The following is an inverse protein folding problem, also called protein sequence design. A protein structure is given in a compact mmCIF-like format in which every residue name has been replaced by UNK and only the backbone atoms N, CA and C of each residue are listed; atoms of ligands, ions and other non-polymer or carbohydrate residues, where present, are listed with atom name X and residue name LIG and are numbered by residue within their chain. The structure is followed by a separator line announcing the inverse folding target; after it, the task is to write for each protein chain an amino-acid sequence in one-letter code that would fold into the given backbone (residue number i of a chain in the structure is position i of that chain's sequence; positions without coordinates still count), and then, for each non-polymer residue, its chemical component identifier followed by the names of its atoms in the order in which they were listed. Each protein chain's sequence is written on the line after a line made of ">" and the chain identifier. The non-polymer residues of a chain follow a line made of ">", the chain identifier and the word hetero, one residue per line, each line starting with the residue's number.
data_IF_255953141674
#
_entry.id   IF_255953141674
#
_cell.length_a   1.000
_cell.length_b   1.000
_cell.length_c   1.000
_cell.angle_alpha   90.00
_cell.angle_beta   90.00
_cell.angle_gamma   90.00
#
_symmetry.space_group_name_H-M   'P 1'
#
loop_
_entity.id
_entity.type
_entity.pdbx_description
1 polymer ?
#
# COMPACT_ATOMS: atom_id res chain seq x y z
N UNK A 1 8.72 0.82 20.50
CA UNK A 1 7.09 1.13 20.46
C UNK A 1 6.50 0.64 20.57
N UNK A 2 5.32 0.32 21.58
CA UNK A 2 4.06 -0.73 21.27
C UNK A 2 3.11 -0.54 20.26
N UNK A 3 2.91 -0.76 19.56
CA UNK A 3 1.68 -0.46 18.97
C UNK A 3 0.06 0.05 19.17
N UNK A 4 -1.09 0.38 18.72
CA UNK A 4 -2.15 0.37 19.15
C UNK A 4 -2.38 -0.56 19.84
N UNK A 5 -2.59 -1.93 18.74
CA UNK A 5 -2.84 -3.39 19.16
C UNK A 5 -2.58 -3.84 21.04
N UNK A 6 -1.09 -3.37 20.75
CA UNK A 6 -0.34 -3.67 22.13
C UNK A 6 -0.96 -2.52 23.27
N UNK A 7 -1.43 -1.57 22.89
CA UNK A 7 -2.00 -0.59 24.15
C UNK A 7 -3.43 -0.54 24.13
N UNK A 8 -4.44 -1.60 23.63
CA UNK A 8 -5.88 -1.97 23.61
C UNK A 8 -6.73 -1.05 22.85
N UNK A 9 -5.78 -0.87 21.60
CA UNK A 9 -6.78 -0.06 20.47
C UNK A 9 -6.66 -1.08 19.57
N UNK A 10 -6.50 -2.56 19.19
CA UNK A 10 -6.71 -3.43 17.99
C UNK A 10 -6.99 -3.06 16.69
N UNK A 11 -8.45 -2.33 17.19
CA UNK A 11 -8.60 -1.89 15.36
C UNK A 11 -8.34 -0.40 14.94
N UNK A 12 -7.66 0.55 15.58
CA UNK A 12 -6.76 1.65 15.46
C UNK A 12 -5.42 1.29 14.80
N UNK A 13 -5.92 0.57 13.40
CA UNK A 13 -4.56 0.06 12.58
C UNK A 13 -4.58 1.15 11.28
N UNK A 14 -3.38 2.30 11.08
CA UNK A 14 -3.24 3.44 9.67
C UNK A 14 -2.15 3.46 9.19
N UNK A 15 -1.45 2.04 9.03
CA UNK A 15 -0.36 1.56 8.40
C UNK A 15 -0.59 2.55 6.95
N UNK A 16 0.78 3.57 7.17
CA UNK A 16 1.18 4.01 5.85
C UNK A 16 1.91 2.77 4.57
N UNK A 17 1.13 3.29 3.48
CA UNK A 17 1.70 2.43 2.46
C UNK A 17 1.95 3.05 1.17
N UNK A 18 2.94 2.86 0.24
CA UNK A 18 3.19 3.41 -0.55
C UNK A 18 3.24 2.19 -1.96
N UNK A 19 2.61 2.57 -3.46
CA UNK A 19 2.22 2.05 -4.17
C UNK A 19 1.98 3.17 -5.89
N UNK A 20 2.14 1.67 -6.95
CA UNK A 20 2.22 2.50 -8.28
C UNK A 20 1.01 2.07 -8.21
N UNK A 21 0.38 2.80 -9.63
CA UNK A 21 -0.44 3.29 -9.85
C UNK A 21 -0.04 3.07 -11.97
N UNK A 22 -1.43 2.58 -12.46
CA UNK A 22 -0.80 3.24 -14.02
C UNK A 22 -2.60 4.09 -14.67
N UNK A 23 -2.60 4.39 -15.36
CA UNK A 23 -3.83 5.16 -16.33
C UNK A 23 -4.97 3.63 -16.45
N UNK A 24 -6.07 3.90 -16.21
CA UNK A 24 -7.11 3.53 -16.25
C UNK A 24 -7.67 3.35 -18.00
N UNK A 25 -7.58 1.51 -18.04
CA UNK A 25 -7.65 0.97 -19.52
C UNK A 25 -5.78 0.75 -19.97
N UNK A 26 -4.68 0.95 -18.98
CA UNK A 26 -3.91 -0.01 -19.26
C UNK A 26 -4.04 -1.34 -19.40
N UNK A 27 -3.51 -1.56 -20.48
CA UNK A 27 -3.15 -3.08 -21.23
C UNK A 27 -2.30 -3.96 -19.92
N UNK A 28 -3.11 -5.12 -19.78
CA UNK A 28 -2.93 -6.33 -18.72
C UNK A 28 -1.46 -6.80 -19.58
N UNK A 29 -0.93 -6.75 -20.24
CA UNK A 29 0.25 -7.28 -20.53
C UNK A 29 1.48 -5.87 -20.23
N UNK A 30 0.88 -5.02 -20.05
CA UNK A 30 1.86 -3.58 -19.95
C UNK A 30 2.30 -3.58 -18.32
N UNK A 31 0.98 -3.75 -17.64
CA UNK A 31 0.89 -4.07 -16.61
C UNK A 31 1.53 -4.91 -15.89
N UNK A 32 1.86 -6.26 -16.67
CA UNK A 32 2.14 -7.96 -16.02
C UNK A 32 3.69 -7.53 -16.38
N UNK A 33 4.54 -6.34 -17.07
CA UNK A 33 5.74 -6.23 -17.47
C UNK A 33 5.80 -4.89 -16.58
N UNK A 34 5.27 -4.22 -16.19
CA UNK A 34 5.58 -2.91 -15.28
C UNK A 34 5.86 -3.98 -13.52
N UNK A 35 5.08 -4.78 -13.22
CA UNK A 35 5.29 -5.61 -12.56
C UNK A 35 6.55 -6.61 -11.61
N UNK A 36 6.67 -6.61 -13.05
CA UNK A 36 8.08 -7.95 -13.07
C UNK A 36 9.24 -7.11 -13.10
N UNK A 37 9.21 -5.95 -13.89
CA UNK A 37 10.14 -4.96 -13.38
C UNK A 37 10.25 -4.33 -11.93
N UNK A 38 8.98 -4.43 -11.54
CA UNK A 38 9.20 -4.05 -10.20
C UNK A 38 9.85 -4.94 -8.98
N UNK A 39 9.45 -5.92 -9.37
CA UNK A 39 9.89 -7.22 -8.33
C UNK A 39 11.39 -7.41 -8.61
N UNK A 40 11.43 -7.26 -9.79
CA UNK A 40 13.86 -7.39 -9.97
C UNK A 40 14.22 -6.57 -9.54
N UNK A 41 13.59 -4.94 -8.91
CA UNK A 41 14.39 -4.01 -8.78
C UNK A 41 14.23 -4.06 -7.74
N UNK A 42 13.18 -4.22 -6.69
CA UNK A 42 12.85 -4.27 -5.41
C UNK A 42 13.78 -5.72 -4.78
N UNK A 43 14.20 -6.53 -5.52
CA UNK A 43 14.89 -7.45 -5.20
C UNK A 43 16.16 -7.67 -5.13
N UNK A 44 16.98 -6.21 -6.01
CA UNK A 44 17.99 -5.96 -5.53
C UNK A 44 18.48 -5.21 -3.81
N UNK A 45 20.00 -5.85 -3.66
CA UNK A 45 20.04 -5.75 -2.27
C UNK A 45 20.20 -3.99 -1.66
N UNK A 46 20.68 -3.00 -2.95
CA UNK A 46 21.05 -2.18 -2.22
C UNK A 46 19.46 -1.49 -2.05
N UNK A 47 18.40 -1.66 -3.02
CA UNK A 47 17.11 -1.02 -2.84
C UNK A 47 16.58 -1.55 -1.40
N UNK A 48 16.84 -3.14 -1.42
CA UNK A 48 16.08 -3.25 0.11
C UNK A 48 16.72 -2.63 1.20
N UNK A 49 17.97 -2.54 1.43
CA UNK A 49 19.08 -1.83 2.32
C UNK A 49 18.24 -0.11 2.30
N UNK A 50 18.11 0.07 1.27
CA UNK A 50 17.49 1.84 1.11
C UNK A 50 16.56 2.21 1.61
N UNK A 51 15.46 0.81 1.13
CA UNK A 51 13.85 1.22 1.47
C UNK A 51 13.80 0.77 3.62
N UNK A 52 14.63 0.00 3.83
CA UNK A 52 14.43 -0.61 5.19
C UNK A 52 15.05 0.44 6.62
N UNK A 53 15.93 1.30 5.24
CA UNK A 53 17.03 2.39 6.24
C UNK A 53 16.03 3.64 6.17
N UNK A 54 14.84 3.35 5.79
CA UNK A 54 13.88 4.41 5.61
C UNK A 54 12.43 4.26 6.57
N UNK A 55 12.49 2.80 6.98
CA UNK A 55 11.70 2.25 8.32
C UNK A 55 10.26 1.48 7.66
N UNK A 56 11.15 0.99 6.14
CA UNK A 56 9.58 0.98 5.13
C UNK A 56 9.93 -0.62 4.64
N UNK A 57 8.86 -1.48 4.82
CA UNK A 57 8.63 -2.87 4.42
C UNK A 57 8.52 -2.91 2.83
N UNK A 58 9.30 -3.48 2.03
CA UNK A 58 8.86 -4.33 0.82
C UNK A 58 7.89 -5.18 0.80
N UNK A 59 6.59 -5.02 -0.03
CA UNK A 59 5.73 -5.39 0.09
C UNK A 59 5.21 -5.94 -1.67
N UNK A 60 5.60 -6.84 -2.16
CA UNK A 60 5.12 -7.40 -3.62
C UNK A 60 4.44 -8.38 -3.91
N UNK A 61 3.43 -7.99 -3.81
CA UNK A 61 2.28 -9.02 -5.12
C UNK A 61 1.79 -8.91 -6.10
N UNK A 62 0.77 -9.97 -6.43
CA UNK A 62 -0.15 -9.27 -7.90
C UNK A 62 -0.26 -7.67 -7.96
N UNK A 63 -0.80 -7.54 -9.14
CA UNK A 63 -1.37 -6.58 -9.70
C UNK A 63 -2.94 -6.60 -8.92
N UNK A 64 -3.53 -8.43 -8.96
CA UNK A 64 -4.86 -8.14 -8.22
C UNK A 64 -4.97 -8.21 -7.00
N UNK A 65 -3.82 -8.72 -5.78
CA UNK A 65 -3.92 -8.09 -4.77
C UNK A 65 -3.44 -7.31 -4.01
N UNK A 66 -2.82 -6.23 -4.83
CA UNK A 66 -2.23 -4.66 -4.56
C UNK A 66 -4.18 -3.86 -5.44
N UNK A 67 -4.77 -3.95 -5.95
CA UNK A 67 -5.74 -4.14 -6.41
C UNK A 67 -7.10 -3.84 -5.30
N UNK A 68 -7.04 -5.45 -4.53
CA UNK A 68 -8.12 -5.54 -3.20
C UNK A 68 -7.44 -5.03 -2.14
N UNK A 69 -6.06 -4.62 -1.84
CA UNK A 69 -5.56 -3.80 -0.79
C UNK A 69 -6.17 -2.30 -0.93
N UNK A 70 -6.30 -1.31 -2.27
CA UNK A 70 -6.72 -0.22 -2.85
C UNK A 70 -8.34 -0.02 -2.65
N UNK A 71 -8.84 -1.05 -3.13
CA UNK A 71 -10.39 -1.13 -2.72
C UNK A 71 -11.28 -1.50 -0.85
N UNK A 72 -10.13 -2.32 -0.25
CA UNK A 72 -10.51 -2.14 1.44
C UNK A 72 -10.01 -0.85 1.88
N UNK A 73 -8.60 -0.71 1.76
CA UNK A 73 -8.50 0.79 2.50
C UNK A 73 -9.26 2.25 1.91
N UNK A 74 -10.13 2.08 0.56
CA UNK A 74 -11.18 3.05 0.11
C UNK A 74 -11.95 2.99 0.73
N UNK A 75 -12.50 1.56 0.76
CA UNK A 75 -14.00 1.27 2.04
C UNK A 75 -13.46 1.48 3.13
N UNK A 76 -12.33 1.59 3.81
CA UNK A 76 -11.98 1.96 5.03
C UNK A 76 -12.37 3.23 5.67
N UNK A 77 -11.86 4.08 4.54
CA UNK A 77 -11.49 5.53 4.84
C UNK A 77 -12.44 6.24 4.76
N UNK A 78 -13.60 5.88 3.32
CA UNK A 78 -14.86 6.29 3.42
C UNK A 78 -15.34 6.48 4.60
N UNK A 79 -15.86 4.90 5.25
CA UNK A 79 -16.09 5.09 6.46
C UNK A 79 -15.75 5.97 7.84
N UNK A 80 -14.77 5.56 7.49
CA UNK A 80 -14.01 6.87 8.64
C UNK A 80 -14.44 8.49 8.57
N UNK A 81 -14.21 9.18 6.97
CA UNK A 81 -14.97 10.01 6.73
C UNK A 81 -16.03 10.73 7.01
N UNK A 82 -17.03 9.27 6.75
CA UNK A 82 -18.49 9.75 6.75
C UNK A 82 -18.63 9.69 8.21
N UNK A 83 -18.35 8.96 8.95
CA UNK A 83 -18.75 9.25 10.72
C UNK A 83 -18.00 9.96 11.27
N UNK A 84 -16.58 10.63 10.69
CA UNK A 84 -16.21 11.91 11.73
C UNK A 84 -16.80 12.73 10.98
N UNK A 85 -17.35 13.25 9.78
CA UNK A 85 -17.56 13.91 9.18
C UNK A 85 -16.74 15.18 8.51
N UNK A 86 -15.62 14.49 7.99
CA UNK A 86 -14.33 15.22 8.04
C UNK A 86 -14.66 16.07 6.13
N UNK A 87 -14.26 16.78 5.89
CA UNK A 87 -14.19 18.11 4.69
C UNK A 87 -12.91 18.26 4.47
N UNK A 88 -12.70 18.21 3.29
CA UNK A 88 -11.48 18.57 2.70
C UNK A 88 -11.99 20.36 2.07
N UNK A 89 -10.92 21.28 2.91
CA UNK A 89 -10.91 22.47 2.32
C UNK A 89 -10.53 23.00 1.08
#
# INVERSE_FOLDING_TARGET
>A
MPSTAEVGFPKLQAPFWLGVVAPAGTPPAIIDKLNAALRESLALPETRARIANLGAEIKIGTPAEFGKLLADELAQWTAVVKAANIKVE
#
